data_IF_903430956076
#
_entry.id   IF_903430956076
#
_cell.length_a   1.000
_cell.length_b   1.000
_cell.length_c   1.000
_cell.angle_alpha   90.00
_cell.angle_beta   90.00
_cell.angle_gamma   90.00
#
_symmetry.space_group_name_H-M   'P 1'
#
loop_
_entity.id
_entity.type
_entity.pdbx_description
1 polymer ?
#
# COMPACT_ATOMS: atom_id res chain seq x y z
N UNK A 1 28.71 -13.94 -17.26
CA UNK A 1 27.77 -13.06 -18.02
C UNK A 1 26.65 -13.11 -17.10
N UNK A 2 26.54 -12.56 -15.73
CA UNK A 2 25.08 -12.14 -15.29
C UNK A 2 24.59 -11.44 -16.66
N UNK A 3 23.63 -11.54 -16.96
CA UNK A 3 22.36 -11.02 -17.73
C UNK A 3 21.49 -10.26 -16.39
N UNK A 4 21.72 -8.70 -16.57
CA UNK A 4 20.98 -7.94 -15.66
C UNK A 4 19.75 -8.03 -16.57
N UNK A 5 18.50 -9.10 -15.47
CA UNK A 5 17.08 -8.53 -16.39
C UNK A 5 16.78 -6.82 -16.09
N UNK A 6 16.43 -6.01 -17.47
CA UNK A 6 15.86 -4.98 -17.07
C UNK A 6 14.61 -5.03 -15.85
N UNK A 7 14.93 -4.34 -14.65
CA UNK A 7 14.22 -4.14 -13.64
C UNK A 7 13.58 -3.35 -13.87
N UNK A 8 12.02 -3.37 -14.39
CA UNK A 8 11.48 -2.28 -14.21
C UNK A 8 10.23 -1.49 -13.32
N UNK A 9 11.27 -0.58 -12.56
CA UNK A 9 10.70 0.14 -11.44
C UNK A 9 9.65 0.81 -11.91
N UNK A 10 9.08 0.80 -12.79
CA UNK A 10 7.86 1.70 -13.29
C UNK A 10 6.85 2.17 -11.62
N UNK A 11 7.10 0.55 -11.15
CA UNK A 11 5.93 0.76 -9.97
C UNK A 11 6.10 1.76 -8.95
N UNK A 12 7.54 1.64 -8.57
CA UNK A 12 7.43 2.98 -7.61
C UNK A 12 7.32 4.35 -7.74
N UNK A 13 7.15 4.63 -9.10
CA UNK A 13 6.81 5.99 -9.72
C UNK A 13 5.32 6.11 -9.52
N UNK A 14 4.57 5.16 -9.57
CA UNK A 14 3.40 4.84 -9.77
C UNK A 14 2.30 5.67 -8.28
N UNK A 15 3.44 4.92 -7.26
CA UNK A 15 3.08 4.90 -5.81
C UNK A 15 3.12 6.45 -5.52
N UNK A 16 4.35 6.96 -6.26
CA UNK A 16 4.28 8.62 -5.53
C UNK A 16 3.73 9.29 -6.39
N UNK A 17 3.11 9.06 -7.66
CA UNK A 17 2.05 10.05 -8.28
C UNK A 17 0.55 9.92 -7.37
N UNK A 18 0.45 8.90 -6.78
CA UNK A 18 -1.16 8.29 -6.34
C UNK A 18 -1.61 9.60 -5.34
N UNK A 19 -0.64 10.58 -4.62
CA UNK A 19 -0.60 10.99 -3.58
C UNK A 19 -0.37 12.66 -3.99
N UNK A 20 -0.06 13.21 -4.41
CA UNK A 20 -0.36 14.64 -4.59
C UNK A 20 -2.21 15.08 -5.05
N UNK A 21 -2.99 15.70 -3.87
CA UNK A 21 -3.92 16.17 -4.41
C UNK A 21 -3.64 17.30 -5.15
N UNK A 22 -4.28 16.90 -6.78
CA UNK A 22 -4.41 18.75 -6.87
C UNK A 22 -5.74 18.83 -6.32
N UNK A 23 -5.40 19.87 -5.29
CA UNK A 23 -6.32 20.77 -4.72
C UNK A 23 -6.87 22.18 -5.55
N UNK A 24 -7.01 21.78 -6.84
CA UNK A 24 -8.25 22.82 -7.40
C UNK A 24 -9.56 22.79 -6.60
N UNK A 25 -9.72 23.08 -5.49
CA UNK A 25 -10.72 23.61 -4.65
C UNK A 25 -11.39 24.63 -5.53
N UNK A 26 -12.18 24.94 -6.12
CA UNK A 26 -13.08 26.11 -6.30
C UNK A 26 -14.19 26.47 -4.94
N UNK A 27 -13.51 26.73 -3.66
CA UNK A 27 -14.14 27.45 -3.20
C UNK A 27 -14.56 29.16 -2.89
N UNK A 28 -15.69 28.81 -3.28
CA UNK A 28 -16.10 30.74 -2.99
C UNK A 28 -15.97 31.51 -2.29
N UNK A 29 -15.30 32.84 -2.44
CA UNK A 29 -14.70 33.40 -1.63
C UNK A 29 -15.71 33.77 -0.02
N UNK A 30 -15.33 33.98 1.39
CA UNK A 30 -16.30 34.55 2.01
C UNK A 30 -16.20 35.84 1.94
N UNK A 31 -17.38 36.74 1.93
CA UNK A 31 -17.63 37.82 1.98
C UNK A 31 -16.72 38.77 3.28
N UNK A 32 -16.08 39.93 2.75
CA UNK A 32 -15.51 40.43 3.74
C UNK A 32 -13.17 39.94 4.11
N UNK A 33 -12.96 40.40 3.47
CA UNK A 33 -11.49 40.59 3.40
C UNK A 33 -10.83 41.64 2.60
N UNK A 34 -9.76 42.35 3.39
CA UNK A 34 -9.04 43.47 2.80
C UNK A 34 -8.97 43.49 1.41
N UNK A 35 -8.99 44.15 0.38
CA UNK A 35 -8.49 44.61 -0.53
C UNK A 35 -6.42 44.03 -0.82
N UNK A 36 -6.44 42.97 -1.56
CA UNK A 36 -5.39 42.90 -1.42
C UNK A 36 -4.39 43.66 -2.50
N UNK A 37 -3.41 43.92 -1.67
CA UNK A 37 -2.53 44.72 -2.37
C UNK A 37 -2.15 44.45 -3.46
N UNK A 38 -1.99 45.47 -4.57
CA UNK A 38 -2.42 46.03 -6.34
C UNK A 38 -0.51 44.87 -6.49
N UNK A 39 -0.98 44.14 -7.49
CA UNK A 39 -0.05 42.89 -7.86
C UNK A 39 1.38 43.90 -8.22
N UNK A 40 2.28 44.23 -7.96
CA UNK A 40 3.74 44.88 -8.80
C UNK A 40 3.42 44.67 -9.96
N UNK A 41 3.29 45.71 -11.07
CA UNK A 41 3.74 45.81 -12.31
C UNK A 41 4.32 45.03 -13.22
N UNK A 42 3.75 44.16 -13.14
CA UNK A 42 4.98 42.93 -14.53
C UNK A 42 6.15 43.31 -14.98
N UNK A 43 7.26 43.00 -15.06
CA UNK A 43 8.19 43.75 -15.65
C UNK A 43 8.14 43.60 -16.74
N UNK A 44 8.60 44.32 -17.78
CA UNK A 44 8.76 44.21 -19.39
C UNK A 44 8.84 43.11 -19.47
N UNK A 45 10.27 42.94 -18.93
CA UNK A 45 11.19 41.51 -19.33
C UNK A 45 10.34 40.47 -19.03
N UNK A 46 9.71 40.24 -17.91
CA UNK A 46 8.61 39.00 -17.45
C UNK A 46 7.16 39.00 -18.30
N UNK A 47 6.97 40.05 -19.05
CA UNK A 47 6.07 40.23 -20.24
C UNK A 47 6.37 39.67 -21.27
N UNK A 48 7.64 39.92 -21.96
CA UNK A 48 8.35 39.17 -23.01
C UNK A 48 8.78 38.09 -23.04
N UNK A 49 8.81 37.44 -21.74
CA UNK A 49 9.08 36.11 -21.73
C UNK A 49 8.11 35.30 -21.56
N UNK A 50 6.75 35.90 -21.20
CA UNK A 50 5.45 35.01 -21.38
C UNK A 50 4.97 35.28 -22.81
N UNK A 51 5.18 35.82 -23.29
CA UNK A 51 4.69 36.18 -24.61
C UNK A 51 5.81 35.34 -25.44
N UNK A 52 6.95 35.19 -25.46
CA UNK A 52 7.95 34.03 -25.74
C UNK A 52 7.59 32.62 -25.72
N UNK A 53 7.01 32.37 -24.51
CA UNK A 53 6.81 31.56 -23.96
C UNK A 53 5.55 31.20 -25.02
N UNK A 54 4.03 31.35 -24.76
CA UNK A 54 3.37 31.54 -25.61
C UNK A 54 3.57 30.93 -27.01
N UNK A 55 4.27 31.67 -27.72
CA UNK A 55 4.53 31.51 -29.06
C UNK A 55 5.54 30.46 -29.25
N UNK A 56 6.46 30.00 -28.15
CA UNK A 56 6.87 28.96 -28.62
C UNK A 56 6.00 27.25 -28.24
N UNK A 57 5.45 27.34 -27.89
CA UNK A 57 4.39 26.29 -27.30
C UNK A 57 3.07 26.20 -28.58
N UNK A 58 2.34 27.77 -29.01
CA UNK A 58 1.91 27.69 -30.24
C UNK A 58 2.40 26.91 -31.51
N UNK A 59 3.08 27.87 -31.93
CA UNK A 59 4.43 27.14 -33.26
C UNK A 59 4.62 25.54 -33.25
N UNK A 60 4.79 24.99 -32.29
CA UNK A 60 4.90 23.84 -31.87
C UNK A 60 3.66 22.83 -31.91
N UNK A 61 2.43 23.12 -32.00
CA UNK A 61 1.30 22.79 -32.08
C UNK A 61 1.04 21.01 -32.01
N UNK A 62 0.91 20.18 -32.35
CA UNK A 62 1.16 18.93 -31.67
C UNK A 62 2.32 18.26 -31.96
N UNK A 63 3.00 18.69 -32.76
CA UNK A 63 4.50 18.06 -32.75
C UNK A 63 5.82 18.35 -31.64
N UNK A 64 5.82 17.15 -30.59
CA UNK A 64 6.38 16.70 -29.42
C UNK A 64 7.89 17.44 -29.77
N UNK A 65 8.35 16.77 -30.70
CA UNK A 65 9.75 17.03 -31.05
C UNK A 65 10.44 18.63 -31.40
N UNK A 66 9.06 19.50 -32.08
CA UNK A 66 9.08 20.85 -32.44
C UNK A 66 9.26 21.24 -31.07
N UNK A 67 8.33 21.43 -30.22
CA UNK A 67 7.75 21.62 -28.86
C UNK A 67 9.18 21.16 -28.35
N UNK A 68 10.16 20.41 -27.83
CA UNK A 68 10.75 20.62 -27.29
C UNK A 68 12.17 21.38 -27.54
N UNK A 69 12.80 21.45 -28.97
CA UNK A 69 13.50 22.70 -29.71
C UNK A 69 12.47 23.99 -29.63
N UNK A 70 11.55 24.37 -29.40
CA UNK A 70 11.39 26.03 -28.99
C UNK A 70 11.52 25.74 -27.83
N UNK A 71 10.71 24.86 -26.56
CA UNK A 71 11.58 25.14 -25.41
C UNK A 71 12.57 25.36 -24.89
N UNK A 72 13.69 24.88 -25.28
CA UNK A 72 14.98 24.81 -25.49
C UNK A 72 15.64 25.54 -26.15
N UNK A 73 15.17 26.25 -27.07
CA UNK A 73 15.30 27.86 -27.48
C UNK A 73 14.92 29.00 -26.58
N UNK A 74 13.58 28.61 -26.11
CA UNK A 74 12.90 29.58 -25.35
C UNK A 74 13.74 29.92 -24.04
N UNK A 75 14.78 28.81 -23.19
CA UNK A 75 15.27 29.02 -22.56
C UNK A 75 16.76 29.25 -22.18
N UNK A 76 17.26 29.72 -23.30
CA UNK A 76 18.52 30.40 -24.02
C UNK A 76 18.33 31.96 -24.55
N UNK A 77 17.01 32.15 -24.73
CA UNK A 77 16.24 33.21 -25.08
C UNK A 77 16.71 34.23 -23.34
N UNK A 78 15.49 33.51 -22.29
CA UNK A 78 14.99 33.72 -21.72
C UNK A 78 15.71 32.98 -20.03
N UNK A 79 16.52 33.36 -20.15
CA UNK A 79 17.49 32.03 -18.88
C UNK A 79 17.08 32.53 -17.38
N UNK A 80 16.47 33.76 -17.15
CA UNK A 80 15.92 34.16 -16.22
C UNK A 80 14.01 33.68 -16.08
N UNK A 81 13.37 33.36 -16.41
CA UNK A 81 12.39 33.34 -16.77
C UNK A 81 10.86 32.96 -15.69
N UNK A 82 10.46 33.56 -15.12
CA UNK A 82 9.83 33.23 -14.10
C UNK A 82 9.09 31.87 -13.82
N UNK A 83 8.81 31.22 -15.21
CA UNK A 83 8.04 29.95 -15.06
C UNK A 83 9.32 29.49 -15.77
N UNK A 84 10.58 29.36 -15.51
CA UNK A 84 11.55 28.44 -15.81
C UNK A 84 11.30 26.79 -15.41
N UNK A 85 10.71 26.60 -14.44
CA UNK A 85 10.44 25.18 -13.54
C UNK A 85 9.73 24.99 -14.46
N UNK A 86 8.79 25.32 -15.06
CA UNK A 86 7.49 24.85 -15.33
C UNK A 86 7.17 24.28 -17.03
N UNK A 87 8.97 25.44 -17.22
CA UNK A 87 9.05 24.81 -18.71
C UNK A 87 10.01 23.75 -18.95
N UNK A 88 11.13 23.93 -17.37
CA UNK A 88 11.75 22.25 -17.07
C UNK A 88 10.59 21.15 -16.87
N UNK A 89 9.85 21.31 -16.87
CA UNK A 89 9.10 19.99 -16.21
C UNK A 89 8.31 19.45 -17.42
N UNK A 90 7.55 20.63 -18.31
CA UNK A 90 7.07 19.93 -19.72
C UNK A 90 8.41 19.78 -20.85
N UNK A 91 9.02 19.93 -20.69
CA UNK A 91 10.66 19.38 -21.33
C UNK A 91 10.76 17.49 -20.73
N UNK A 92 10.75 17.57 -19.70
CA UNK A 92 11.37 16.49 -18.91
C UNK A 92 9.66 15.51 -19.88
N UNK A 93 8.55 16.24 -19.41
CA UNK A 93 7.27 15.42 -20.09
C UNK A 93 7.26 14.76 -21.79
N UNK A 94 7.77 15.81 -22.74
CA UNK A 94 8.32 15.86 -23.79
C UNK A 94 8.98 14.84 -24.09
N UNK A 95 10.25 15.29 -23.48
CA UNK A 95 10.80 14.16 -23.66
C UNK A 95 11.20 12.75 -23.68
N UNK A 96 10.29 12.29 -22.26
CA UNK A 96 9.62 11.07 -22.10
C UNK A 96 8.72 10.38 -23.00
N UNK A 97 7.78 11.40 -23.54
CA UNK A 97 7.37 11.18 -25.19
C UNK A 97 7.65 10.79 -26.18
N UNK A 98 8.87 10.83 -26.27
CA UNK A 98 9.70 11.20 -27.02
C UNK A 98 10.95 9.68 -27.29
N UNK A 99 10.51 9.34 -25.84
CA UNK A 99 11.56 8.00 -25.47
C UNK A 99 12.44 8.53 -25.50
N UNK A 100 13.16 9.74 -25.29
CA UNK A 100 14.68 10.84 -25.72
C UNK A 100 15.20 10.85 -24.12
N UNK A 101 15.44 9.76 -23.17
CA UNK A 101 15.99 9.36 -21.96
C UNK A 101 17.24 10.68 -21.44
N UNK A 102 18.05 10.49 -21.92
CA UNK A 102 18.98 11.65 -21.82
C UNK A 102 18.48 13.05 -21.85
N UNK A 103 17.29 13.69 -22.87
CA UNK A 103 16.85 15.10 -22.21
C UNK A 103 15.87 14.84 -21.44
N UNK A 104 15.12 13.67 -21.05
CA UNK A 104 14.30 14.02 -19.86
C UNK A 104 15.10 14.31 -18.24
N UNK A 105 16.35 12.55 -18.65
CA UNK A 105 17.12 13.64 -17.22
C UNK A 105 17.69 14.64 -17.02
N UNK A 106 18.08 15.13 -18.22
CA UNK A 106 18.86 16.19 -17.92
C UNK A 106 18.03 17.25 -17.51
N UNK A 107 16.69 17.51 -17.64
CA UNK A 107 15.79 18.39 -17.13
C UNK A 107 14.56 18.51 -16.14
N UNK A 108 15.64 16.80 -15.40
CA UNK A 108 14.86 16.36 -14.45
C UNK A 108 15.98 16.81 -13.04
N UNK A 109 17.07 16.67 -13.80
CA UNK A 109 18.40 17.17 -12.97
C UNK A 109 18.40 18.93 -12.60
N UNK A 110 17.88 19.34 -13.73
CA UNK A 110 17.59 21.14 -13.43
C UNK A 110 16.42 21.19 -12.53
N UNK A 111 15.37 20.60 -12.59
CA UNK A 111 14.73 20.82 -11.52
C UNK A 111 15.02 20.28 -10.49
N UNK A 112 15.50 19.57 -10.16
CA UNK A 112 16.05 19.14 -8.31
C UNK A 112 17.24 19.80 -7.76
N UNK A 113 17.70 20.57 -8.88
CA UNK A 113 18.53 21.23 -8.43
C UNK A 113 18.48 22.73 -8.01
N UNK A 114 16.28 23.17 -8.52
CA UNK A 114 15.82 24.34 -8.39
C UNK A 114 14.94 23.83 -6.91
N UNK A 115 14.19 22.72 -7.14
CA UNK A 115 13.42 22.28 -6.15
C UNK A 115 14.47 20.63 -5.62
N UNK A 116 15.28 21.15 -4.65
CA UNK A 116 15.73 19.85 -3.92
C UNK A 116 15.23 19.02 -3.33
N UNK A 117 13.64 18.77 -2.98
CA UNK A 117 12.96 18.24 -2.05
C UNK A 117 11.35 17.85 -3.26
N UNK A 118 11.77 17.88 -4.71
CA UNK A 118 10.74 16.95 -5.19
C UNK A 118 11.04 15.77 -5.76
N UNK A 119 10.91 14.49 -4.97
CA UNK A 119 10.76 13.22 -4.49
C UNK A 119 10.46 12.35 -5.90
N UNK A 120 9.62 13.38 -6.68
CA UNK A 120 9.14 12.66 -8.27
C UNK A 120 10.24 12.55 -9.38
N UNK A 121 10.74 14.17 -9.18
CA UNK A 121 11.96 14.39 -10.21
C UNK A 121 13.30 13.43 -10.03
N UNK A 122 12.89 12.93 -8.83
CA UNK A 122 14.05 12.30 -7.74
C UNK A 122 14.20 10.77 -8.73
N UNK A 123 12.88 10.14 -8.26
CA UNK A 123 12.74 9.24 -8.79
C UNK A 123 13.01 8.80 -9.78
N UNK A 124 12.36 9.74 -10.69
CA UNK A 124 12.24 9.90 -12.33
C UNK A 124 13.92 9.51 -13.06
N UNK A 125 14.81 10.20 -12.46
CA UNK A 125 16.19 10.38 -12.65
C UNK A 125 16.82 9.23 -12.33
N UNK A 126 16.53 8.84 -11.23
CA UNK A 126 16.74 7.14 -10.47
C UNK A 126 16.84 6.33 -11.80
N UNK A 127 15.39 5.85 -12.15
CA UNK A 127 15.03 5.15 -13.08
C UNK A 127 15.72 5.03 -14.56
N UNK A 128 16.04 6.73 -15.12
CA UNK A 128 16.75 6.87 -16.17
C UNK A 128 18.21 6.88 -15.74
N UNK A 129 19.08 7.00 -15.32
CA UNK A 129 20.18 6.61 -14.62
C UNK A 129 20.30 5.21 -14.28
N UNK A 130 19.96 4.44 -13.85
CA UNK A 130 19.88 3.13 -13.45
C UNK A 130 19.78 2.02 -14.90
N UNK A 131 18.91 2.40 -15.61
CA UNK A 131 19.07 2.45 -17.66
C UNK A 131 19.98 2.36 -17.97
N UNK A 132 20.83 3.57 -17.93
CA UNK A 132 22.70 3.99 -18.20
C UNK A 132 23.62 2.59 -17.72
N UNK A 133 22.99 2.41 -16.48
CA UNK A 133 23.86 1.42 -15.86
C UNK A 133 25.66 1.60 -15.68
N UNK A 134 26.13 2.31 -16.17
CA UNK A 134 27.47 2.99 -15.58
C UNK A 134 27.48 3.28 -14.41
N UNK A 135 28.92 2.92 -13.62
CA UNK A 135 29.10 3.15 -12.16
C UNK A 135 28.89 4.94 -11.86
N UNK A 136 28.96 5.70 -12.66
CA UNK A 136 28.56 6.92 -12.36
C UNK A 136 27.13 7.12 -12.18
N UNK A 137 26.67 7.25 -13.07
CA UNK A 137 25.04 7.12 -13.30
C UNK A 137 24.43 6.21 -11.73
N UNK A 138 24.90 5.22 -11.81
CA UNK A 138 24.19 4.36 -10.49
C UNK A 138 24.67 4.82 -8.97
N UNK A 139 25.94 5.69 -8.79
CA UNK A 139 26.15 6.44 -8.18
C UNK A 139 25.06 7.42 -7.45
N UNK A 140 24.67 8.33 -8.97
CA UNK A 140 23.91 9.31 -8.43
C UNK A 140 22.55 8.91 -8.12
N UNK A 141 21.99 7.66 -8.69
CA UNK A 141 21.31 7.11 -8.69
C UNK A 141 20.77 6.83 -6.81
N UNK A 142 21.80 5.65 -6.50
CA UNK A 142 21.96 5.77 -5.07
C UNK A 142 21.63 7.34 -4.11
N UNK A 143 22.22 7.87 -4.77
CA UNK A 143 22.56 9.54 -3.83
C UNK A 143 20.75 10.23 -4.01
N UNK A 144 19.93 9.88 -5.21
CA UNK A 144 18.75 10.27 -5.34
C UNK A 144 18.12 9.81 -4.13
N UNK A 145 18.15 8.29 -4.35
CA UNK A 145 17.52 7.33 -3.15
C UNK A 145 17.51 7.83 -1.90
N UNK A 146 18.68 7.96 -1.73
CA UNK A 146 19.38 8.71 -0.39
C UNK A 146 18.57 10.29 0.24
N UNK A 147 18.40 10.81 -0.59
CA UNK A 147 17.78 12.25 -0.70
C UNK A 147 16.08 11.75 -0.35
N UNK A 148 15.67 11.10 -1.26
CA UNK A 148 14.17 10.54 -0.95
C UNK A 148 13.61 9.86 0.51
N UNK A 149 14.82 8.92 0.71
CA UNK A 149 14.58 8.40 2.09
C UNK A 149 14.70 9.38 3.44
N UNK A 150 15.68 10.28 3.19
CA UNK A 150 15.53 10.86 4.20
C UNK A 150 14.75 11.98 4.32
N UNK A 151 13.89 12.53 3.31
CA UNK A 151 12.63 13.12 3.50
C UNK A 151 11.65 12.23 4.15
N UNK A 152 11.29 10.95 3.58
CA UNK A 152 10.49 10.20 4.10
C UNK A 152 9.78 10.22 5.57
N UNK A 153 11.63 10.32 6.06
CA UNK A 153 12.25 9.93 7.74
C UNK A 153 12.02 11.36 8.62
N UNK A 154 11.63 12.59 8.13
CA UNK A 154 12.15 13.59 8.56
C UNK A 154 9.82 14.21 8.14
N UNK A 155 9.47 13.67 7.50
CA UNK A 155 8.04 13.66 7.28
C UNK A 155 6.96 13.53 8.44
N UNK A 156 6.78 14.58 9.04
CA UNK A 156 6.22 14.54 10.16
C UNK A 156 4.84 13.86 10.30
N UNK A 157 4.29 12.77 11.13
CA UNK A 157 3.10 12.71 11.49
C UNK A 157 1.73 13.14 11.23
N UNK A 158 1.96 14.75 11.46
CA UNK A 158 1.31 15.80 11.29
C UNK A 158 0.99 15.95 9.96
N UNK A 159 1.92 15.98 9.11
CA UNK A 159 1.62 16.12 7.58
C UNK A 159 0.73 15.17 6.62
N UNK A 160 0.51 14.49 6.85
CA UNK A 160 -0.38 13.04 7.04
C UNK A 160 -1.63 13.54 5.98
N UNK A 161 -2.45 12.85 4.91
CA UNK A 161 -3.56 13.54 4.46
C UNK A 161 -4.55 13.33 5.70
N UNK A 162 -5.61 14.49 5.33
CA UNK A 162 -6.55 14.34 6.67
C UNK A 162 -7.66 12.96 6.55
N UNK A 163 -7.74 12.52 5.50
CA UNK A 163 -8.20 11.01 5.23
C UNK A 163 -7.75 9.79 5.55
N UNK A 164 -6.21 10.27 6.18
CA UNK A 164 -5.74 8.63 6.19
C UNK A 164 -5.29 8.75 7.38
N UNK A 165 -5.55 7.35 8.23
CA UNK A 165 -5.37 6.61 9.59
C UNK A 165 -4.29 7.06 9.53
N UNK A 166 -3.23 7.22 11.10
CA UNK A 166 -1.83 7.16 11.00
C UNK A 166 -1.17 5.88 11.33
N UNK A 167 -2.07 4.94 11.03
CA UNK A 167 -1.52 3.37 10.54
C UNK A 167 -1.42 3.14 9.36
N UNK A 168 -2.51 3.59 8.68
CA UNK A 168 -2.31 3.21 7.34
C UNK A 168 -1.30 4.53 6.76
N UNK A 169 -1.00 5.94 7.38
CA UNK A 169 0.12 6.60 6.69
C UNK A 169 1.43 6.01 7.13
N UNK A 170 1.40 5.01 8.21
CA UNK A 170 2.77 4.48 8.67
C UNK A 170 3.01 3.40 7.51
N UNK A 171 1.94 2.70 7.44
CA UNK A 171 1.98 1.39 6.58
C UNK A 171 2.27 2.13 5.16
N UNK A 172 2.17 2.80 4.38
CA UNK A 172 2.46 3.22 3.10
C UNK A 172 3.83 3.87 3.71
N UNK A 173 4.20 4.26 4.74
CA UNK A 173 5.54 4.83 4.77
C UNK A 173 6.64 3.97 5.08
N UNK A 174 6.44 2.76 5.68
CA UNK A 174 7.17 1.72 5.80
C UNK A 174 7.26 0.88 4.51
N UNK A 175 6.13 0.80 3.69
CA UNK A 175 6.25 0.10 2.14
C UNK A 175 6.80 0.94 1.53
N UNK A 176 7.02 2.39 1.21
CA UNK A 176 8.24 3.09 0.81
C UNK A 176 9.38 3.13 0.87
N UNK A 177 9.67 3.33 2.18
CA UNK A 177 10.92 2.68 2.58
C UNK A 177 11.59 1.51 2.02
N UNK A 178 10.72 0.31 2.66
CA UNK A 178 11.50 -1.09 2.11
C UNK A 178 11.85 -1.27 1.17
N UNK A 179 10.58 -0.75 -0.14
CA UNK A 179 11.14 -0.42 -1.43
C UNK A 179 12.31 0.13 -1.80
N UNK A 180 12.50 1.84 -1.24
CA UNK A 180 13.68 2.11 -1.47
C UNK A 180 15.20 1.74 -1.30
N UNK A 181 15.16 1.17 0.20
CA UNK A 181 16.40 -0.02 0.54
C UNK A 181 16.72 -0.81 -0.54
N UNK A 182 15.24 -1.91 -0.49
CA UNK A 182 15.84 -2.68 -1.50
C UNK A 182 16.08 -2.08 -3.01
N UNK A 183 15.56 -1.41 -3.58
CA UNK A 183 16.08 -0.44 -4.64
C UNK A 183 17.96 0.04 -4.32
N UNK A 184 18.08 0.49 -3.04
CA UNK A 184 19.56 0.80 -2.84
C UNK A 184 20.50 -0.74 -2.73
N UNK A 185 19.98 -1.83 -2.49
CA UNK A 185 20.60 -3.08 -3.00
C UNK A 185 20.66 -3.68 -4.07
N UNK A 186 19.80 -2.74 -4.78
CA UNK A 186 19.79 -3.90 -6.22
C UNK A 186 20.69 -2.56 -6.62
N UNK A 187 20.93 -1.09 -6.59
CA UNK A 187 22.20 -0.67 -7.31
C UNK A 187 23.73 -1.25 -6.63
N UNK A 188 23.75 -1.35 -5.34
CA UNK A 188 25.21 -1.47 -4.77
C UNK A 188 25.75 -3.16 -5.28
N UNK A 189 24.38 -3.73 -5.10
CA UNK A 189 24.79 -5.51 -6.13
C UNK A 189 25.52 -4.87 -7.71
N UNK A 190 24.68 -4.11 -8.27
CA UNK A 190 25.53 -3.74 -10.01
C UNK A 190 26.70 -3.18 -9.52
N UNK A 191 26.82 -2.31 -8.57
CA UNK A 191 28.23 -1.38 -8.03
C UNK A 191 29.38 -2.62 -7.10
N UNK A 192 28.77 -3.56 -7.41
CA UNK A 192 29.58 -4.80 -6.85
C UNK A 192 29.66 -4.60 -5.45
N UNK A 193 29.51 -4.29 -4.71
CA UNK A 193 29.15 -3.54 -3.06
C UNK A 193 28.56 -4.70 -2.64
N UNK A 194 28.72 -5.68 -2.39
CA UNK A 194 28.00 -6.88 -1.81
C UNK A 194 27.72 -6.24 0.01
N UNK A 195 28.56 -6.05 0.12
CA UNK A 195 28.23 -5.51 1.63
C UNK A 195 27.47 -4.23 2.29
N UNK A 196 28.12 -3.35 1.34
CA UNK A 196 26.72 -2.26 1.68
C UNK A 196 25.16 -2.96 1.10
N UNK A 197 24.95 -3.49 -0.14
CA UNK A 197 23.74 -4.28 -0.50
C UNK A 197 23.27 -5.11 -0.07
N UNK A 198 23.98 -5.75 0.79
CA UNK A 198 23.34 -7.04 2.29
C UNK A 198 22.73 -6.08 3.33
N UNK A 199 23.27 -5.08 3.81
CA UNK A 199 23.02 -4.21 4.81
C UNK A 199 21.46 -3.70 4.73
N UNK A 200 21.91 -2.91 3.10
CA UNK A 200 20.17 -2.28 2.79
C UNK A 200 19.55 -3.36 2.22
N UNK A 201 19.39 -4.44 2.07
CA UNK A 201 18.19 -5.66 1.75
C UNK A 201 18.29 -5.56 3.12
N UNK A 202 18.88 -6.32 4.31
CA UNK A 202 18.57 -6.65 5.95
C UNK A 202 18.03 -5.51 6.11
N UNK A 203 17.81 -3.83 6.12
CA UNK A 203 17.10 -2.83 6.49
C UNK A 203 16.02 -2.82 5.62
N UNK A 204 15.68 -3.15 4.26
CA UNK A 204 14.61 -3.24 3.74
C UNK A 204 13.58 -4.26 4.33
N UNK A 205 14.20 -5.78 4.62
CA UNK A 205 13.44 -6.71 5.10
C UNK A 205 12.91 -6.86 6.15
N UNK A 206 14.13 -6.17 7.07
CA UNK A 206 13.36 -5.68 8.79
C UNK A 206 12.13 -4.44 8.45
N UNK A 207 12.24 -3.74 7.91
CA UNK A 207 10.78 -2.76 7.73
C UNK A 207 9.56 -3.70 7.31
N UNK A 208 9.95 -4.45 6.25
CA UNK A 208 8.63 -5.02 5.92
C UNK A 208 9.22 -5.94 5.00
N UNK A 209 9.40 -7.48 5.84
CA UNK A 209 9.90 -8.56 4.82
C UNK A 209 8.88 -9.25 3.61
N UNK A 210 9.95 -9.10 2.89
CA UNK A 210 9.40 -9.55 1.48
C UNK A 210 10.61 -10.37 1.11
N UNK A 211 9.68 -11.60 -0.35
CA UNK A 211 10.46 -12.24 -1.05
C UNK A 211 11.46 -11.80 -1.98
N UNK A 212 11.86 -10.95 -2.27
CA UNK A 212 12.68 -10.29 -3.63
C UNK A 212 14.10 -9.51 -2.84
N UNK A 213 13.82 -9.32 -1.41
CA UNK A 213 15.09 -8.68 -0.52
C UNK A 213 15.48 -10.03 0.07
N UNK A 214 15.11 -11.22 0.34
CA UNK A 214 15.47 -12.88 0.97
C UNK A 214 16.33 -13.30 -0.40
N UNK A 215 15.57 -13.31 -1.42
CA UNK A 215 16.76 -13.79 -2.97
C UNK A 215 17.66 -13.07 -2.93
N UNK A 216 17.71 -11.91 -3.02
CA UNK A 216 19.39 -11.09 -3.26
C UNK A 216 20.54 -10.99 -2.13
N UNK A 217 19.50 -11.23 -0.75
CA UNK A 217 20.47 -11.75 0.31
C UNK A 217 21.31 -13.37 0.51
N UNK A 218 20.26 -14.30 -0.39
CA UNK A 218 20.72 -15.57 -0.42
C UNK A 218 21.45 -15.58 -1.67
N UNK A 219 21.78 -14.62 -2.50
CA UNK A 219 22.41 -14.27 -3.31
C UNK A 219 23.75 -14.56 -2.98
N UNK A 220 24.09 -13.24 -2.14
CA UNK A 220 24.84 -12.17 -1.55
C UNK A 220 25.67 -13.74 -0.73
N UNK A 221 25.05 -14.18 0.33
CA UNK A 221 25.47 -15.10 0.89
C UNK A 221 25.97 -16.47 -0.03
N UNK A 222 25.63 -16.67 -0.88
CA UNK A 222 26.21 -18.06 -1.98
C UNK A 222 27.78 -17.30 -2.27
N UNK A 223 27.57 -16.22 -3.26
CA UNK A 223 28.86 -15.50 -3.68
C UNK A 223 29.65 -15.51 -2.45
N UNK A 224 29.66 -15.32 -1.25
CA UNK A 224 30.05 -15.50 -0.06
C UNK A 224 30.54 -16.89 0.57
N UNK A 225 30.50 -18.00 -0.08
CA UNK A 225 29.92 -19.25 0.25
C UNK A 225 29.51 -19.63 1.76
N UNK A 226 28.49 -18.76 2.21
CA UNK A 226 27.94 -18.99 3.26
C UNK A 226 26.53 -19.62 3.12
N UNK A 227 26.75 -21.00 3.01
CA UNK A 227 25.85 -21.89 2.56
C UNK A 227 24.29 -21.94 3.25
N UNK A 228 24.77 -21.44 4.64
CA UNK A 228 23.92 -21.58 5.96
C UNK A 228 22.35 -20.56 5.67
N UNK A 229 23.63 -19.40 5.61
CA UNK A 229 22.35 -18.31 5.50
C UNK A 229 21.36 -18.06 3.94
N UNK A 230 22.72 -19.05 3.03
CA UNK A 230 22.05 -18.20 1.43
C UNK A 230 20.87 -19.63 1.71
N UNK A 231 20.45 -20.77 2.52
CA UNK A 231 19.96 -21.32 2.86
C UNK A 231 19.02 -20.94 3.24
N UNK A 232 18.64 -20.29 4.44
CA UNK A 232 17.77 -19.50 5.15
C UNK A 232 17.28 -18.48 4.29
N UNK A 233 18.01 -17.73 4.00
CA UNK A 233 17.62 -16.53 2.79
C UNK A 233 16.52 -16.83 1.80
N UNK A 234 16.86 -18.31 1.05
CA UNK A 234 15.83 -18.84 -0.19
C UNK A 234 15.04 -19.72 0.33
N UNK A 235 15.04 -19.78 2.10
CA UNK A 235 13.85 -20.44 2.40
C UNK A 235 12.87 -19.35 2.50
N UNK A 236 12.76 -18.36 2.83
CA UNK A 236 12.49 -17.40 3.41
C UNK A 236 11.59 -16.52 2.01
N UNK A 237 12.95 -15.86 0.88
CA UNK A 237 12.20 -15.82 -0.63
C UNK A 237 11.31 -16.92 -1.07
N UNK A 238 11.30 -17.96 -1.20
CA UNK A 238 10.27 -19.20 -1.33
C UNK A 238 9.26 -19.35 -0.73
N UNK A 239 8.59 -18.61 0.75
CA UNK A 239 7.54 -18.97 1.44
C UNK A 239 6.75 -17.75 1.71
N UNK A 240 7.32 -16.46 1.81
CA UNK A 240 7.16 -15.25 1.43
C UNK A 240 5.99 -14.95 0.59
N UNK A 241 4.70 -13.91 1.00
CA UNK A 241 3.92 -13.55 -0.17
C UNK A 241 4.56 -12.64 -0.85
N UNK A 242 4.14 -12.55 -1.75
CA UNK A 242 4.75 -11.00 -2.73
C UNK A 242 4.06 -10.03 -2.18
N UNK A 243 5.06 -8.62 -2.02
CA UNK A 243 4.97 -7.63 -1.33
C UNK A 243 4.45 -6.65 -2.31
N UNK A 244 3.77 -6.56 -3.31
CA UNK A 244 3.08 -5.64 -4.30
C UNK A 244 4.03 -4.53 -4.86
N UNK A 245 5.26 -4.15 -4.15
CA UNK A 245 6.27 -3.36 -4.40
C UNK A 245 7.55 -4.08 -5.43
N UNK A 246 7.66 -5.00 -6.02
CA UNK A 246 9.01 -5.72 -7.15
C UNK A 246 8.57 -6.57 -7.73
N UNK A 247 9.08 -6.67 -9.03
CA UNK A 247 8.52 -7.49 -10.22
C UNK A 247 8.00 -8.76 -9.17
N UNK A 248 7.43 -9.60 -10.11
CA UNK A 248 7.07 -10.86 -9.45
C UNK A 248 8.31 -11.62 -9.62
N UNK A 249 8.45 -12.37 -8.94
CA UNK A 249 9.30 -13.17 -8.06
C UNK A 249 9.18 -14.87 -8.90
N UNK A 250 10.34 -15.02 -9.46
CA UNK A 250 10.38 -16.22 -10.51
C UNK A 250 10.43 -17.09 -9.29
N UNK A 251 9.19 -17.75 -8.18
CA UNK A 251 9.73 -18.86 -7.22
C UNK A 251 10.17 -19.83 -7.89
N UNK A 252 9.66 -20.43 -8.94
CA UNK A 252 10.83 -21.36 -9.67
C UNK A 252 12.40 -21.41 -9.68
N UNK A 253 12.89 -20.23 -10.00
CA UNK A 253 14.11 -20.06 -10.24
C UNK A 253 14.78 -19.83 -8.82
N UNK A 254 13.89 -19.68 -7.67
CA UNK A 254 14.38 -19.41 -5.82
C UNK A 254 14.08 -20.82 -5.88
N UNK A 255 13.26 -21.41 -6.17
CA UNK A 255 13.14 -23.37 -6.14
C UNK A 255 14.33 -23.68 -6.15
N UNK A 256 14.63 -23.48 -7.40
CA UNK A 256 16.11 -24.78 -8.01
C UNK A 256 17.22 -23.65 -7.39
N UNK A 257 17.35 -22.37 -7.15
CA UNK A 257 18.92 -21.93 -6.30
C UNK A 257 18.87 -22.83 -4.87
N UNK A 258 18.15 -22.82 -4.36
CA UNK A 258 17.58 -23.16 -2.99
C UNK A 258 17.99 -24.72 -3.19
N UNK A 259 17.56 -25.60 -4.05
CA UNK A 259 18.17 -27.15 -4.25
C UNK A 259 19.30 -26.88 -5.00
N UNK A 260 19.88 -25.93 -5.66
CA UNK A 260 20.98 -25.94 -5.80
C UNK A 260 22.16 -25.97 -4.18
N UNK A 261 21.84 -25.08 -3.34
CA UNK A 261 22.81 -24.97 -2.20
C UNK A 261 22.62 -26.08 -1.24
N UNK A 262 21.04 -26.54 -1.18
CA UNK A 262 21.16 -27.47 -0.15
C UNK A 262 21.98 -28.78 -0.51
N UNK A 263 22.06 -29.44 -2.13
CA UNK A 263 22.19 -30.59 -2.29
C UNK A 263 23.79 -30.52 -2.76
N UNK A 264 25.19 -28.84 -2.21
CA UNK A 264 26.06 -28.95 -1.38
C UNK A 264 26.14 -28.70 -0.48
N UNK A 265 25.36 -28.46 0.48
CA UNK A 265 25.59 -29.13 2.01
C UNK A 265 25.34 -30.70 2.18
N UNK A 266 24.26 -30.97 1.92
CA UNK A 266 23.24 -32.44 2.14
C UNK A 266 23.87 -33.22 1.09
N UNK A 267 23.70 -33.41 0.02
CA UNK A 267 24.50 -33.95 -1.30
C UNK A 267 22.82 -34.65 -2.10
N UNK A 268 21.91 -34.42 -1.53
CA UNK A 268 20.75 -34.96 -1.72
C UNK A 268 19.69 -33.84 -1.65
N UNK A 269 18.72 -33.83 -2.12
CA UNK A 269 17.17 -32.69 -1.90
C UNK A 269 16.07 -33.20 -0.51
N UNK A 270 17.10 -34.27 -0.09
CA UNK A 270 15.97 -35.14 0.62
C UNK A 270 15.86 -34.07 1.66
N UNK A 271 14.77 -34.09 2.67
CA UNK A 271 14.60 -33.05 3.91
C UNK A 271 13.97 -31.54 3.49
N UNK A 272 14.30 -31.64 1.94
CA UNK A 272 14.60 -30.00 1.57
C UNK A 272 12.86 -29.53 1.97
N UNK A 273 12.26 -30.69 1.50
CA UNK A 273 10.54 -29.66 1.51
C UNK A 273 9.87 -29.67 2.67
N UNK A 274 10.50 -30.85 3.78
CA UNK A 274 10.23 -30.44 5.16
C UNK A 274 10.75 -29.92 5.79
N UNK A 275 11.67 -29.02 5.89
CA UNK A 275 11.90 -27.61 5.59
C UNK A 275 11.90 -26.26 5.15
N UNK A 276 10.78 -26.76 3.94
CA UNK A 276 9.99 -25.49 3.42
C UNK A 276 8.95 -25.17 4.37
N UNK A 277 8.13 -26.64 4.42
CA UNK A 277 6.93 -26.32 5.20
C UNK A 277 7.42 -25.82 6.25
N UNK A 278 8.12 -26.26 7.37
CA UNK A 278 8.93 -25.93 8.41
C UNK A 278 8.75 -24.59 8.55
N UNK A 279 9.40 -23.79 7.59
CA UNK A 279 9.63 -22.99 7.50
C UNK A 279 8.60 -21.73 7.60
N UNK A 280 7.80 -22.43 6.22
CA UNK A 280 6.33 -21.87 6.27
C UNK A 280 5.33 -21.83 7.36
N UNK A 281 5.31 -22.93 8.04
CA UNK A 281 4.65 -22.80 9.56
C UNK A 281 5.32 -21.86 10.63
N UNK A 282 6.41 -21.83 10.89
CA UNK A 282 7.11 -20.80 11.39
C UNK A 282 6.75 -19.22 11.05
N UNK A 283 7.04 -19.01 9.99
CA UNK A 283 6.74 -17.53 9.08
C UNK A 283 4.64 -17.59 9.27
N UNK A 284 4.31 -18.45 9.30
CA UNK A 284 2.70 -18.23 9.25
C UNK A 284 2.46 -17.99 11.15
N UNK A 285 2.85 -18.36 12.00
CA UNK A 285 2.83 -18.90 12.71
C UNK A 285 1.71 -19.35 13.88
N UNK A 286 1.07 -19.29 14.29
CA UNK A 286 -0.42 -19.89 15.28
C UNK A 286 -1.51 -19.54 13.51
N UNK A 287 -1.33 -18.04 13.60
CA UNK A 287 -2.31 -17.71 12.32
C UNK A 287 -2.24 -18.20 11.33
N UNK A 288 -1.10 -19.23 10.79
CA UNK A 288 -1.29 -19.13 9.32
C UNK A 288 -1.76 -20.84 9.13
N UNK A 289 -1.52 -21.65 10.29
CA UNK A 289 -2.62 -22.63 10.58
C UNK A 289 -3.67 -22.25 10.44
N UNK A 290 -4.39 -21.38 11.03
CA UNK A 290 -5.60 -20.52 10.88
C UNK A 290 -5.52 -19.70 8.76
N UNK A 291 -5.59 -19.84 8.29
CA UNK A 291 -5.95 -19.20 6.46
C UNK A 291 -7.62 -19.61 7.20
N UNK A 292 -7.59 -18.18 7.18
CA UNK A 292 -9.56 -17.72 8.08
C UNK A 292 -10.42 -18.36 6.96
N UNK A 293 -9.74 -18.11 5.98
CA UNK A 293 -10.48 -18.46 4.60
C UNK A 293 -10.59 -20.52 4.64
N UNK A 294 -9.68 -21.37 4.72
CA UNK A 294 -9.14 -22.27 4.30
C UNK A 294 -10.17 -22.98 5.55
N UNK A 295 -10.22 -22.58 6.89
CA UNK A 295 -10.47 -23.08 7.99
C UNK A 295 -12.48 -23.19 7.92
N UNK A 296 -13.30 -22.61 7.25
CA UNK A 296 -14.33 -22.57 7.18
C UNK A 296 -14.87 -22.95 5.55
N UNK A 297 -13.49 -23.29 4.79
CA UNK A 297 -14.44 -23.02 3.37
C UNK A 297 -15.32 -24.37 3.07
N UNK A 298 -15.24 -25.41 4.37
CA UNK A 298 -16.48 -26.34 3.77
C UNK A 298 -18.04 -26.22 4.75
N UNK A 299 -17.73 -24.66 5.09
CA UNK A 299 -18.83 -24.46 6.44
C UNK A 299 -20.14 -24.58 5.55
N UNK A 300 -21.34 -24.82 5.65
CA UNK A 300 -22.86 -24.70 4.89
C UNK A 300 -23.58 -24.11 5.45
N UNK A 301 -23.75 -23.81 6.61
CA UNK A 301 -24.18 -22.86 7.00
C UNK A 301 -23.80 -22.23 8.31
N UNK A 302 -24.01 -20.83 8.71
CA UNK A 302 -23.74 -19.80 10.05
C UNK A 302 -22.54 -20.90 10.90
N UNK A 303 -23.68 -21.82 11.24
CA UNK A 303 -22.95 -22.56 13.11
C UNK A 303 -21.74 -23.63 12.69
N UNK A 304 -21.98 -24.04 11.59
CA UNK A 304 -20.09 -24.59 10.99
C UNK A 304 -18.73 -23.59 11.27
N UNK A 305 -19.03 -22.21 11.20
CA UNK A 305 -17.67 -21.61 11.53
C UNK A 305 -17.13 -21.73 12.38
N UNK A 306 -16.20 -21.47 12.75
CA UNK A 306 -15.23 -21.26 13.41
C UNK A 306 -14.76 -20.01 13.19
N UNK A 307 -14.82 -19.04 13.82
CA UNK A 307 -13.92 -17.47 13.93
C UNK A 307 -12.91 -17.17 15.13
N UNK A 308 -12.21 -15.70 14.51
CA UNK A 308 -11.45 -15.54 15.72
C UNK A 308 -11.59 -14.24 16.12
N UNK A 309 -11.23 -14.19 17.67
CA UNK A 309 -11.54 -12.88 18.57
C UNK A 309 -10.33 -12.29 18.04
N UNK A 310 -10.28 -10.51 18.92
CA UNK A 310 -9.34 -10.08 19.05
C UNK A 310 -7.66 -10.55 19.72
N UNK A 311 -8.43 -11.44 20.86
CA UNK A 311 -7.22 -11.83 21.37
C UNK A 311 -6.40 -13.04 20.64
N UNK A 312 -7.27 -13.46 19.51
CA UNK A 312 -6.75 -14.59 18.79
C UNK A 312 -6.87 -15.67 19.03
N UNK A 313 -8.04 -15.85 20.03
CA UNK A 313 -8.74 -17.31 20.17
C UNK A 313 -9.34 -17.11 19.33
N UNK A 314 -10.20 -18.77 19.32
CA UNK A 314 -11.00 -18.95 18.58
C UNK A 314 -12.60 -19.13 19.20
N UNK A 315 -13.47 -19.42 18.46
CA UNK A 315 -14.96 -19.33 19.25
C UNK A 315 -15.54 -20.05 17.40
N UNK A 316 -16.61 -21.81 18.22
CA UNK A 316 -17.29 -21.73 17.04
C UNK A 316 -18.63 -21.16 17.30
N UNK A 317 -18.97 -20.87 16.07
CA UNK A 317 -20.25 -20.76 16.33
C UNK A 317 -21.62 -21.29 16.27
N UNK A 318 -21.28 -22.84 16.40
CA UNK A 318 -22.26 -24.05 16.97
C UNK A 318 -23.04 -23.86 17.66
N UNK A 319 -23.12 -23.19 18.91
CA UNK A 319 -23.22 -22.92 19.96
C UNK A 319 -24.78 -22.05 20.16
N UNK A 320 -24.94 -20.71 18.73
CA UNK A 320 -25.64 -19.67 18.24
C UNK A 320 -26.78 -20.92 17.84
N UNK A 321 -26.99 -22.64 17.41
CA UNK A 321 -28.07 -22.96 16.66
C UNK A 321 -29.38 -22.55 17.51
N UNK A 322 -30.41 -22.52 17.17
CA UNK A 322 -31.42 -22.42 17.69
C UNK A 322 -31.73 -21.00 18.50
N UNK A 323 -30.55 -20.14 18.29
CA UNK A 323 -30.88 -18.28 18.29
C UNK A 323 -30.95 -17.41 17.62
N UNK A 324 -31.90 -16.10 17.90
CA UNK A 324 -31.68 -15.41 16.85
C UNK A 324 -30.22 -14.58 16.76
N UNK A 325 -29.88 -14.89 15.56
CA UNK A 325 -28.12 -14.23 15.67
C UNK A 325 -28.29 -12.79 14.26
N UNK A 326 -27.58 -11.61 15.30
CA UNK A 326 -27.71 -10.04 15.07
C UNK A 326 -26.09 -9.76 14.54
N UNK A 327 -25.87 -10.01 13.42
CA UNK A 327 -24.44 -9.63 12.78
C UNK A 327 -24.37 -8.28 12.25
N UNK A 328 -23.48 -7.31 12.86
CA UNK A 328 -23.05 -6.35 12.19
C UNK A 328 -21.69 -6.16 11.51
N UNK A 329 -21.46 -6.14 10.19
CA UNK A 329 -20.36 -6.01 9.22
C UNK A 329 -19.91 -4.83 8.94
N UNK A 330 -18.52 -4.39 9.51
CA UNK A 330 -17.83 -3.43 9.55
C UNK A 330 -16.82 -3.56 9.21
N UNK A 331 -15.52 -2.18 8.75
CA UNK A 331 -14.32 -2.10 8.34
C UNK A 331 -13.68 -0.76 9.43
N UNK A 332 -12.49 -0.87 9.51
CA UNK A 332 -11.56 0.17 10.19
C UNK A 332 -11.78 1.79 9.22
N UNK A 333 -11.35 1.77 8.31
CA UNK A 333 -12.33 2.83 6.77
C UNK A 333 -12.94 3.04 6.77
N UNK A 334 -14.50 2.20 6.98
CA UNK A 334 -15.72 2.52 6.63
C UNK A 334 -16.30 3.45 7.81
N UNK A 335 -16.41 4.72 7.44
CA UNK A 335 -17.21 6.53 8.33
C UNK A 335 -18.14 5.74 8.50
N UNK A 336 -19.07 5.49 7.64
CA UNK A 336 -20.57 5.24 7.72
C UNK A 336 -20.61 3.91 9.38
N UNK A 337 -20.11 3.01 9.01
CA UNK A 337 -19.76 1.99 10.39
C UNK A 337 -19.76 3.06 11.33
N UNK A 338 -18.76 4.27 11.76
CA UNK A 338 -18.48 4.81 12.76
C UNK A 338 -19.77 5.03 13.97
N UNK A 339 -20.63 5.72 12.66
CA UNK A 339 -22.28 6.40 13.17
C UNK A 339 -23.07 5.02 13.21
N UNK A 340 -23.24 3.66 12.79
CA UNK A 340 -23.59 2.84 12.88
C UNK A 340 -23.50 1.65 13.93
N UNK A 341 -22.08 1.83 14.34
CA UNK A 341 -22.05 0.41 15.41
C UNK A 341 -22.09 1.13 17.23
N UNK A 342 -22.43 2.10 17.29
CA UNK A 342 -22.68 2.48 18.80
C UNK A 342 -24.73 2.62 19.09
N UNK A 343 -24.99 2.73 17.67
CA UNK A 343 -26.64 2.45 17.40
C UNK A 343 -26.70 0.97 17.81
N UNK A 344 -25.98 0.31 17.03
CA UNK A 344 -26.15 -1.42 17.05
C UNK A 344 -26.16 -1.47 18.07
N UNK A 345 -24.64 -1.15 19.30
CA UNK A 345 -24.24 -1.32 20.29
C UNK A 345 -25.86 -1.23 21.71
N UNK A 346 -26.05 -0.03 21.13
CA UNK A 346 -27.80 0.57 21.42
C UNK A 346 -28.67 -0.41 21.69
N UNK A 347 -29.00 -1.03 20.95
CA UNK A 347 -30.11 -1.93 20.50
C UNK A 347 -29.95 -3.31 21.55
N UNK A 348 -28.35 -3.75 20.70
CA UNK A 348 -27.93 -4.97 21.35
C UNK A 348 -27.86 -4.98 23.34
N UNK A 349 -27.60 -3.98 23.85
CA UNK A 349 -28.09 -3.47 25.33
C UNK A 349 -29.49 -4.15 25.78
N UNK A 350 -30.24 -3.49 24.87
CA UNK A 350 -32.29 -3.74 25.13
C UNK A 350 -32.62 -5.04 24.91
N UNK A 351 -31.49 -5.97 24.57
CA UNK A 351 -31.96 -7.23 24.81
C UNK A 351 -31.12 -8.44 25.23
N UNK A 352 -29.55 -7.75 26.34
CA UNK A 352 -29.19 -8.33 27.21
C UNK A 352 -29.21 -8.99 27.83
N UNK A 353 -30.60 -9.08 28.70
CA UNK A 353 -31.20 -10.23 29.55
C UNK A 353 -32.00 -11.07 28.37
N UNK A 354 -32.02 -10.98 26.96
CA UNK A 354 -32.77 -12.36 26.14
C UNK A 354 -31.41 -13.21 25.77
N UNK A 355 -31.81 -14.42 26.21
CA UNK A 355 -30.82 -15.57 25.92
C UNK A 355 -30.94 -16.08 24.54
N UNK A 356 -31.93 -15.69 24.27
CA UNK A 356 -32.12 -16.44 22.68
C UNK A 356 -31.68 -15.23 21.43
N UNK A 357 -31.42 -14.05 21.74
CA UNK A 357 -30.65 -13.02 20.76
C UNK A 357 -29.24 -12.58 21.21
N UNK A 358 -28.69 -13.22 20.00
CA UNK A 358 -26.91 -12.79 20.18
C UNK A 358 -26.29 -11.96 19.15
N UNK A 359 -26.05 -10.64 19.38
CA UNK A 359 -25.62 -9.80 18.94
C UNK A 359 -23.62 -9.91 18.41
N UNK A 360 -23.36 -9.83 17.43
CA UNK A 360 -21.80 -10.13 17.42
C UNK A 360 -21.50 -9.11 16.40
N UNK A 361 -20.44 -8.24 16.66
CA UNK A 361 -20.02 -7.20 15.49
C UNK A 361 -18.70 -8.17 14.38
N UNK A 362 -18.64 -8.08 13.32
CA UNK A 362 -17.77 -8.82 12.34
C UNK A 362 -16.94 -7.42 11.91
N UNK A 363 -15.63 -7.81 11.94
CA UNK A 363 -14.96 -7.42 11.18
C UNK A 363 -14.05 -7.73 10.07
N UNK A 364 -14.35 -6.83 9.02
CA UNK A 364 -13.51 -7.27 7.70
C UNK A 364 -12.62 -6.85 7.33
N UNK A 365 -11.55 -6.44 8.12
CA UNK A 365 -10.34 -5.24 7.52
C UNK A 365 -9.54 -6.85 7.31
N UNK A 366 -8.76 -6.76 5.55
CA UNK A 366 -7.87 -7.44 5.44
C UNK A 366 -6.75 -7.22 6.27
N UNK A 367 -6.31 -6.13 6.82
CA UNK A 367 -5.21 -5.81 8.08
C UNK A 367 -6.01 -5.86 9.25
N UNK A 368 -5.97 -7.38 10.20
CA UNK A 368 -6.29 -7.15 11.25
C UNK A 368 -5.23 -6.31 12.53
N UNK A 369 -3.93 -5.89 12.34
CA UNK A 369 -3.55 -4.99 13.09
C UNK A 369 -4.40 -3.94 13.40
N UNK A 370 -5.01 -3.14 12.01
CA UNK A 370 -5.30 -1.81 12.44
C UNK A 370 -6.65 -1.81 13.44
N UNK A 371 -6.97 -2.93 14.03
CA UNK A 371 -8.85 -3.07 14.67
C UNK A 371 -8.45 -2.79 15.88
N UNK A 372 -7.44 -3.44 16.50
CA UNK A 372 -6.87 -2.91 18.44
C UNK A 372 -6.69 -1.61 18.06
N UNK A 373 -6.00 -0.89 17.67
CA UNK A 373 -6.12 0.49 17.92
C UNK A 373 -7.11 1.11 17.63
N UNK A 374 -7.90 1.08 16.64
CA UNK A 374 -8.78 1.72 16.06
C UNK A 374 -9.93 1.41 17.41
N UNK A 375 -10.36 0.24 17.59
CA UNK A 375 -11.56 0.20 18.77
C UNK A 375 -10.69 0.95 20.09
N UNK A 376 -9.68 0.97 20.66
CA UNK A 376 -9.06 1.49 21.95
C UNK A 376 -9.60 2.96 21.65
N UNK A 377 -9.08 3.55 20.24
CA UNK A 377 -9.24 5.27 20.06
C UNK A 377 -10.58 5.85 20.17
N UNK A 378 -11.56 4.63 19.56
CA UNK A 378 -13.54 4.81 19.50
C UNK A 378 -13.92 4.74 20.41
N UNK A 379 -13.13 3.76 21.45
CA UNK A 379 -13.77 3.26 22.64
C UNK A 379 -15.04 2.51 22.57
N UNK A 380 -15.08 1.42 21.32
CA UNK A 380 -15.87 0.41 21.27
C UNK A 380 -15.70 -0.67 22.43
N UNK A 381 -16.79 -1.08 22.92
CA UNK A 381 -16.72 -2.07 23.77
C UNK A 381 -17.81 -2.98 23.66
N UNK A 382 -18.04 -3.54 22.36
CA UNK A 382 -18.74 -4.64 21.85
C UNK A 382 -17.70 -5.75 21.45
N UNK A 383 -18.61 -7.02 22.23
CA UNK A 383 -17.80 -8.07 21.34
C UNK A 383 -17.28 -8.30 19.83
N UNK A 384 -16.29 -7.92 19.35
CA UNK A 384 -16.21 -8.60 17.68
C UNK A 384 -15.05 -9.54 17.57
N UNK A 385 -15.17 -10.06 16.46
CA UNK A 385 -15.13 -11.44 15.99
C UNK A 385 -14.68 -11.03 14.65
N UNK A 386 -13.32 -11.51 13.73
CA UNK A 386 -13.14 -11.33 12.46
C UNK A 386 -13.92 -12.00 11.54
N UNK A 387 -14.24 -11.85 10.55
CA UNK A 387 -14.81 -12.36 9.61
C UNK A 387 -14.46 -13.58 8.80
N UNK A 388 -13.49 -13.60 8.63
CA UNK A 388 -12.55 -15.66 8.67
C UNK A 388 -14.10 -15.85 7.28
N UNK A 389 -14.04 -15.52 6.64
CA UNK A 389 -14.64 -15.58 5.55
C UNK A 389 -16.17 -15.89 5.17
N UNK A 390 -16.74 -15.41 6.53
CA UNK A 390 -18.32 -15.62 7.09
C UNK A 390 -19.01 -14.26 6.29
N UNK A 391 -17.86 -13.22 5.91
CA UNK A 391 -18.62 -12.31 4.82
C UNK A 391 -18.77 -12.44 3.38
N UNK A 392 -18.25 -13.41 3.00
CA UNK A 392 -18.18 -14.09 1.66
C UNK A 392 -19.15 -15.10 1.62
N UNK A 393 -19.90 -15.98 2.90
CA UNK A 393 -20.44 -16.79 2.93
C UNK A 393 -21.88 -16.19 2.93
N UNK A 394 -22.15 -15.31 3.72
CA UNK A 394 -22.93 -14.24 3.92
C UNK A 394 -23.85 -13.05 2.51
N UNK A 395 -22.59 -13.32 1.74
CA UNK A 395 -23.10 -12.51 0.52
C UNK A 395 -22.67 -10.96 0.88
N UNK A 396 -22.16 -10.10 1.67
CA UNK A 396 -21.75 -9.36 2.47
C UNK A 396 -20.99 -8.39 1.25
N UNK A 397 -21.57 -7.22 0.25
CA UNK A 397 -20.80 -6.64 -0.89
C UNK A 397 -20.28 -5.47 -1.19
N UNK A 398 -20.98 -4.69 0.52
CA UNK A 398 -21.03 -2.94 1.11
C UNK A 398 -21.27 -3.19 2.93
N UNK A 399 -20.21 -2.06 3.05
CA UNK A 399 -20.45 -1.75 4.12
C UNK A 399 -21.00 -0.47 5.03
N UNK A 400 -21.48 -0.06 5.84
CA UNK A 400 -22.24 -1.70 6.76
C UNK A 400 -23.00 -2.43 6.70
N UNK A 401 -22.94 -3.61 6.64
CA UNK A 401 -24.01 -4.86 6.83
C UNK A 401 -24.80 -5.55 7.80
N UNK A 402 -26.29 -5.01 8.07
CA UNK A 402 -26.57 -5.76 9.10
C UNK A 402 -27.70 -7.13 8.96
N UNK A 403 -27.47 -7.97 9.12
CA UNK A 403 -28.16 -9.30 9.04
C UNK A 403 -28.76 -9.58 10.61
N UNK A 404 -30.06 -10.28 10.17
CA UNK A 404 -30.28 -10.95 11.52
C UNK A 404 -30.88 -12.15 10.70
N UNK A 405 -30.69 -13.27 11.44
CA UNK A 405 -30.71 -14.82 11.05
C UNK A 405 -31.85 -15.30 12.08
N UNK A 406 -32.79 -15.88 11.82
CA UNK A 406 -33.79 -16.54 12.83
C UNK A 406 -33.43 -17.90 13.53
N UNK A 407 -34.29 -18.75 14.16
CA UNK A 407 -33.74 -19.52 14.90
C UNK A 407 -33.44 -20.82 14.44
N UNK A 408 -33.40 -21.12 13.15
CA UNK A 408 -32.91 -21.88 11.79
C UNK A 408 -32.05 -21.85 11.06
N UNK A 409 -31.27 -20.29 11.76
CA UNK A 409 -30.19 -19.40 10.76
C UNK A 409 -30.54 -18.88 9.01
N UNK A 410 -31.71 -18.49 8.88
CA UNK A 410 -32.23 -18.25 7.98
C UNK A 410 -32.24 -16.58 7.86
N UNK A 411 -31.61 -16.28 6.76
CA UNK A 411 -31.53 -14.62 7.23
C UNK A 411 -32.94 -13.85 6.86
N UNK A 412 -33.39 -13.42 7.80
CA UNK A 412 -35.15 -12.82 7.67
C UNK A 412 -34.88 -11.07 7.68
N UNK A 413 -33.45 -10.54 8.06
CA UNK A 413 -33.37 -9.08 7.74
C UNK A 413 -32.10 -8.97 7.24
N UNK A 414 -32.58 -7.96 6.23
CA UNK A 414 -30.82 -7.63 6.00
C UNK A 414 -30.87 -5.88 5.38
N UNK A 415 -30.26 -5.19 5.78
CA UNK A 415 -30.05 -3.72 5.62
C UNK A 415 -28.17 -3.56 5.20
N UNK A 416 -27.78 -2.56 4.23
CA UNK A 416 -27.04 -1.81 3.91
C UNK A 416 -26.82 -0.64 4.37
N UNK A 417 -26.21 0.32 4.94
CA UNK A 417 -25.43 1.71 4.99
C UNK A 417 -26.47 1.85 6.24
N UNK A 418 -26.43 3.49 6.75
CA UNK A 418 -27.01 3.99 8.06
C UNK A 418 -28.46 4.24 7.35
N UNK A 419 -29.35 3.97 7.70
CA UNK A 419 -30.99 4.54 7.57
C UNK A 419 -31.56 5.20 8.51
N UNK A 420 -31.87 6.57 8.15
CA UNK A 420 -32.96 7.29 9.05
C UNK A 420 -34.01 5.78 10.16
N UNK A 421 -33.79 6.14 11.33
CA UNK A 421 -34.28 5.28 12.46
C UNK A 421 -34.12 4.13 12.51
N UNK A 422 -32.82 3.57 12.26
CA UNK A 422 -31.99 2.66 12.21
C UNK A 422 -32.24 1.68 13.29
N UNK A 423 -32.27 2.50 14.82
CA UNK A 423 -32.72 1.81 16.21
C UNK A 423 -34.07 0.97 16.17
N UNK A 424 -34.78 1.67 15.78
CA UNK A 424 -36.10 1.47 15.79
C UNK A 424 -36.57 -0.12 14.77
N UNK A 425 -36.09 0.66 13.92
CA UNK A 425 -36.52 -0.81 12.63
C UNK A 425 -35.58 -1.87 12.96
N UNK A 426 -34.32 -1.61 13.74
CA UNK A 426 -33.37 -3.12 13.85
C UNK A 426 -34.44 -3.82 15.29
N UNK A 427 -35.35 -3.01 16.30
CA UNK A 427 -35.72 -3.61 17.21
C UNK A 427 -36.73 -4.30 17.04
N UNK A 428 -37.54 -3.65 16.22
CA UNK A 428 -38.81 -4.32 15.66
C UNK A 428 -38.62 -5.80 14.53
N UNK A 429 -37.37 -5.62 13.91
CA UNK A 429 -36.96 -6.90 13.45
C UNK A 429 -36.50 -7.85 14.34
N UNK A 430 -35.79 -7.46 15.64
CA UNK A 430 -35.08 -8.59 15.96
C UNK A 430 -36.43 -8.94 17.00
N UNK A 431 -37.18 -8.27 17.50
CA UNK A 431 -38.83 -8.54 18.01
C UNK A 431 -39.32 -9.86 17.05
N UNK A 432 -39.61 -9.43 15.85
CA UNK A 432 -40.44 -10.11 15.06
C UNK A 432 -39.38 -11.73 14.84
N UNK A 433 -37.88 -11.49 14.65
CA UNK A 433 -37.19 -13.11 14.16
C UNK A 433 -37.54 -13.76 15.48
N UNK A 434 -37.37 -12.92 16.72
CA UNK A 434 -37.47 -13.72 17.82
C UNK A 434 -39.03 -14.20 18.21
N UNK A 435 -40.01 -13.85 17.51
CA UNK A 435 -41.53 -14.13 17.83
C UNK A 435 -41.95 -15.30 16.92
N UNK A 436 -40.48 -15.65 16.37
CA UNK A 436 -41.33 -16.64 14.82
C UNK A 436 -40.93 -17.93 15.69
N UNK A 437 -41.80 -18.51 15.28
CA UNK A 437 -42.05 -20.07 15.54
C UNK A 437 -40.74 -21.13 15.77
N UNK A 438 -39.90 -21.60 16.72
CA UNK A 438 -38.57 -22.46 16.72
C UNK A 438 -38.85 -23.71 15.76
#
# INVERSE_FOLDING_TARGET
>A
MVSMRPTSIIFLATLLIGWCPSAYSQSSPPAGLPSKPASDPISKKDADAEMGLQKAIADAGNDRAALVRNLKNYLLQFPDAPRKAAVHRALVEACQQLRDSACALEYAERLIAVHPDDSEMMMLAVNLLEKQGDDASLRRAAGYVGRVLDRIEKTSPDERPARSSLVEWQGHQNQLRSGLYYLLGQIEIAEKNNTAAAKDLQTSYSIRANAAAAELLGEIAEKRNDTSTAIEDYLLAFVLPEAGLTEKLDRHEVRMKLGNVWRKVYGTENGLGAQILATYDHLAGPAAMANPGARNKDAKDLFAFVVRKLDGSTVALAPLKGKVVVLSFWATWCDPCRELEPLFNQVAKNFAEDKDAVFLAINTDEDESLVAPFLAREKWDAPMIFADGLDDFMNVTTLPTVLILDHGGKIVYRTGGLAEGFPEALTVAVRAALSSSK
#
